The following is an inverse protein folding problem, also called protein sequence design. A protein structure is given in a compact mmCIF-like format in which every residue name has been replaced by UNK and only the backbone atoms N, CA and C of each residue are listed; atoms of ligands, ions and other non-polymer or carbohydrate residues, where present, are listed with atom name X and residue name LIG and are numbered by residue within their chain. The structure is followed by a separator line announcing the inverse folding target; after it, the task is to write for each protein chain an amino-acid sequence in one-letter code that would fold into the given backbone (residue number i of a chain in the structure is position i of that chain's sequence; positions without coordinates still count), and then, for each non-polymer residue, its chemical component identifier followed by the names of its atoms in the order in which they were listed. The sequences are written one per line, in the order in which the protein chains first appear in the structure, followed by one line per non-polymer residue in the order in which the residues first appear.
data_IF_023667650818
#
_entry.id   IF_023667650818
#
_cell.length_a   1.000
_cell.length_b   1.000
_cell.length_c   1.000
_cell.angle_alpha   90.00
_cell.angle_beta   90.00
_cell.angle_gamma   90.00
#
_symmetry.space_group_name_H-M   'P 1'
#
loop_
_entity.id
_entity.type
_entity.pdbx_description
1 polymer ?
#
# COMPACT_ATOMS: atom_id res chain seq x y z
N UNK A 1 6.29 14.98 -2.11
CA UNK A 1 4.94 14.92 -3.16
C UNK A 1 4.31 14.59 -3.02
N UNK A 2 2.96 13.81 -2.83
CA UNK A 2 2.62 12.71 -2.44
C UNK A 2 1.25 12.78 -3.88
N UNK A 3 1.08 11.66 -4.42
CA UNK A 3 0.25 11.56 -5.58
C UNK A 3 -1.16 11.79 -5.33
N UNK A 4 -1.56 11.42 -3.84
CA UNK A 4 -2.86 12.25 -3.36
C UNK A 4 -3.30 13.18 -3.24
N UNK A 5 -2.08 14.55 -3.06
CA UNK A 5 -2.44 16.05 -3.14
C UNK A 5 -3.24 16.32 -4.33
N UNK A 6 -3.24 15.35 -5.80
CA UNK A 6 -3.69 15.63 -7.24
C UNK A 6 -5.15 14.81 -7.11
N UNK A 7 -5.29 14.21 -5.92
CA UNK A 7 -7.00 13.47 -6.20
C UNK A 7 -7.96 14.13 -6.69
N UNK A 8 -8.68 14.20 -6.89
CA UNK A 8 -9.73 15.18 -7.57
C UNK A 8 -9.42 16.47 -7.81
N UNK A 9 -8.21 16.54 -8.35
CA UNK A 9 -8.02 17.96 -8.78
C UNK A 9 -8.08 17.93 -10.62
N UNK A 10 -8.69 18.91 -11.46
CA UNK A 10 -9.11 18.20 -12.82
C UNK A 10 -7.73 19.37 -13.58
N UNK A 11 -6.26 19.06 -13.05
CA UNK A 11 -5.21 19.08 -13.21
C UNK A 11 -4.64 18.77 -14.59
N UNK A 12 -3.67 18.51 -15.52
CA UNK A 12 -3.35 18.47 -16.86
C UNK A 12 -2.48 17.29 -16.50
N UNK A 13 -2.23 16.08 -16.86
CA UNK A 13 -1.38 15.16 -17.04
C UNK A 13 -0.09 15.69 -16.64
N UNK A 14 -0.20 16.61 -17.65
CA UNK A 14 1.35 17.11 -18.18
C UNK A 14 1.66 18.09 -17.00
N UNK A 15 0.94 18.72 -16.12
CA UNK A 15 1.15 19.39 -15.08
C UNK A 15 1.53 18.85 -13.58
N UNK A 16 1.19 17.62 -13.52
CA UNK A 16 1.04 16.09 -12.57
C UNK A 16 2.33 15.90 -12.42
N UNK A 17 3.07 15.96 -13.87
CA UNK A 17 4.31 15.23 -14.00
C UNK A 17 5.30 16.43 -13.92
N UNK A 18 5.45 17.02 -14.37
CA UNK A 18 6.20 18.26 -13.84
C UNK A 18 6.37 18.29 -12.37
N UNK A 19 5.00 18.43 -11.62
CA UNK A 19 5.41 19.27 -10.30
C UNK A 19 6.08 17.56 -9.29
N UNK A 20 5.20 16.36 -9.88
CA UNK A 20 6.26 15.23 -9.56
C UNK A 20 7.60 14.63 -9.82
N UNK A 21 7.83 15.44 -11.29
CA UNK A 21 9.34 15.43 -11.78
C UNK A 21 9.35 13.75 -11.99
N UNK A 22 8.64 13.12 -12.71
CA UNK A 22 8.11 11.88 -13.00
C UNK A 22 7.83 11.95 -14.89
N UNK A 23 8.30 11.48 -15.74
CA UNK A 23 7.68 10.83 -17.16
C UNK A 23 7.01 10.46 -17.52
N UNK A 24 6.32 9.59 -16.27
CA UNK A 24 4.82 8.42 -16.71
C UNK A 24 4.48 8.74 -15.92
N UNK A 25 3.04 8.22 -16.19
CA UNK A 25 1.64 8.68 -15.05
C UNK A 25 0.98 7.80 -15.02
N UNK A 26 1.17 6.91 -13.96
CA UNK A 26 0.09 5.49 -13.72
C UNK A 26 -1.53 6.36 -13.46
N UNK A 27 -2.39 6.17 -13.91
CA UNK A 27 -3.54 6.56 -13.56
C UNK A 27 -5.01 5.72 -13.53
N UNK A 28 -5.63 5.80 -13.06
CA UNK A 28 -7.17 4.66 -12.95
C UNK A 28 -8.30 5.16 -11.98
N UNK A 29 -9.23 4.47 -12.15
CA UNK A 29 -10.01 4.10 -11.11
C UNK A 29 -10.60 2.32 -10.38
N UNK A 30 -10.98 2.35 -9.39
CA UNK A 30 -11.40 1.19 -9.14
C UNK A 30 -12.88 1.63 -8.34
N UNK A 31 -13.72 0.73 -8.58
CA UNK A 31 -14.96 0.77 -8.05
C UNK A 31 -15.15 -1.18 -8.02
N UNK A 32 -16.41 -1.52 -7.17
CA UNK A 32 -16.56 -2.31 -6.06
C UNK A 32 -17.77 -2.37 -6.13
N UNK A 33 -18.78 -2.98 -6.73
CA UNK A 33 -19.96 -3.82 -6.37
C UNK A 33 -19.92 -4.82 -5.87
N UNK A 34 -20.72 -5.23 -4.48
CA UNK A 34 -20.77 -6.86 -4.19
C UNK A 34 -18.94 -7.21 -3.96
N UNK A 35 -19.57 -8.21 -4.81
CA UNK A 35 -18.20 -8.97 -5.15
C UNK A 35 -17.46 -9.01 -6.42
N UNK A 36 -17.85 -8.07 -6.95
CA UNK A 36 -17.13 -7.48 -8.23
C UNK A 36 -16.19 -6.29 -8.34
N UNK A 37 -15.50 -6.64 -8.75
CA UNK A 37 -13.73 -5.16 -8.77
C UNK A 37 -14.14 -4.79 -10.29
N UNK A 38 -14.33 -3.39 -10.30
CA UNK A 38 -13.95 -3.11 -12.15
C UNK A 38 -12.39 -2.02 -11.53
N UNK A 39 -11.46 -2.16 -12.31
CA UNK A 39 -10.30 -1.80 -12.05
C UNK A 39 -10.65 -0.81 -14.04
N UNK A 40 -10.20 0.38 -13.70
CA UNK A 40 -9.71 0.84 -14.84
C UNK A 40 -8.43 1.55 -14.74
N UNK A 41 -7.33 1.21 -15.55
CA UNK A 41 -6.05 1.77 -15.66
C UNK A 41 -5.65 2.23 -17.01
N UNK A 42 -4.06 3.31 -16.69
CA UNK A 42 -3.83 4.04 -18.22
C UNK A 42 -2.68 4.45 -17.22
N UNK A 43 -1.33 4.15 -18.52
CA UNK A 43 -0.32 4.49 -18.34
C UNK A 43 0.34 5.52 -19.55
N UNK A 44 0.70 6.50 -19.13
CA UNK A 44 0.41 8.10 -19.84
C UNK A 44 2.01 8.24 -19.85
N UNK A 45 2.59 8.89 -20.79
CA UNK A 45 4.35 9.19 -21.08
C UNK A 45 3.60 10.71 -21.43
N UNK A 46 4.00 11.27 -20.39
CA UNK A 46 4.03 13.30 -19.91
C UNK A 46 4.89 13.62 -21.03
N UNK A 47 5.38 13.48 -21.69
CA UNK A 47 6.22 14.25 -22.40
C UNK A 47 5.26 14.47 -23.30
N UNK A 48 5.04 13.39 -24.37
CA UNK A 48 3.91 13.45 -25.39
C UNK A 48 2.53 13.60 -25.09
N UNK A 49 1.99 13.53 -23.91
CA UNK A 49 0.82 13.26 -23.90
C UNK A 49 -0.22 12.50 -24.21
N UNK A 50 0.90 11.05 -24.61
CA UNK A 50 0.06 10.05 -24.99
C UNK A 50 -0.38 9.00 -23.88
N UNK A 51 -1.20 8.25 -24.12
CA UNK A 51 -1.91 7.07 -23.67
C UNK A 51 -0.86 5.84 -24.58
N UNK A 52 0.23 5.19 -23.81
CA UNK A 52 0.96 3.94 -23.99
C UNK A 52 0.25 2.49 -23.79
N UNK A 53 -0.45 2.87 -22.63
CA UNK A 53 -1.21 1.62 -21.98
C UNK A 53 -2.44 1.88 -21.31
N UNK A 54 -3.42 1.19 -21.34
CA UNK A 54 -4.72 1.24 -20.65
C UNK A 54 -5.69 -0.07 -21.02
N UNK A 55 -6.38 -0.68 -19.82
CA UNK A 55 -6.67 -1.93 -19.72
C UNK A 55 -7.96 -1.62 -18.73
N UNK A 56 -8.60 -2.57 -19.02
CA UNK A 56 -10.11 -3.03 -18.01
C UNK A 56 -10.18 -3.75 -17.28
N UNK A 57 -10.18 -4.06 -16.14
CA UNK A 57 -10.87 -5.46 -15.35
C UNK A 57 -12.01 -5.39 -14.76
N UNK A 58 -12.94 -6.78 -15.06
CA UNK A 58 -13.92 -7.22 -13.98
C UNK A 58 -13.60 -8.54 -13.83
N UNK A 59 -13.55 -8.17 -12.02
CA UNK A 59 -13.21 -9.44 -11.39
C UNK A 59 -13.81 -9.65 -10.73
N UNK A 60 -13.53 -11.24 -10.05
CA UNK A 60 -13.89 -11.14 -8.39
C UNK A 60 -13.31 -10.69 -7.32
N UNK A 61 -13.74 -10.17 -6.07
CA UNK A 61 -12.80 -9.63 -4.96
C UNK A 61 -11.91 -10.78 -4.42
N UNK A 62 -12.04 -11.99 -4.14
CA UNK A 62 -11.79 -12.74 -3.75
C UNK A 62 -10.32 -12.88 -4.61
N UNK A 63 -10.15 -12.49 -5.78
CA UNK A 63 -9.13 -12.53 -6.76
C UNK A 63 -8.21 -11.20 -6.82
N UNK A 64 -8.35 -10.45 -6.31
CA UNK A 64 -7.90 -9.16 -5.99
C UNK A 64 -6.26 -9.01 -6.13
N UNK A 65 -5.93 -10.01 -5.40
CA UNK A 65 -4.43 -10.15 -4.98
C UNK A 65 -3.96 -10.57 -6.42
N UNK A 66 -4.62 -11.44 -7.20
CA UNK A 66 -4.25 -12.40 -8.75
C UNK A 66 -4.55 -11.35 -9.41
N UNK A 67 -5.10 -10.15 -9.47
CA UNK A 67 -5.67 -9.17 -10.48
C UNK A 67 -4.20 -7.62 -10.36
N UNK A 68 -3.89 -7.67 -9.05
CA UNK A 68 -2.95 -6.97 -8.74
C UNK A 68 -1.57 -7.23 -9.54
N UNK A 69 -1.59 -8.42 -9.46
CA UNK A 69 -0.29 -8.98 -9.26
C UNK A 69 -0.01 -8.67 -11.31
N UNK A 70 -1.72 -8.97 -11.86
CA UNK A 70 -1.62 -8.76 -13.36
C UNK A 70 -1.57 -7.44 -13.91
N UNK A 71 -2.08 -6.66 -12.89
CA UNK A 71 -1.91 -5.38 -13.26
C UNK A 71 -0.53 -4.72 -13.18
N UNK A 72 0.10 -4.82 -12.15
CA UNK A 72 1.47 -4.32 -11.86
C UNK A 72 2.50 -5.49 -13.09
N UNK A 73 2.09 -6.43 -13.57
CA UNK A 73 3.18 -7.07 -15.26
C UNK A 73 2.53 -6.28 -16.25
N UNK A 74 1.56 -6.24 -16.33
CA UNK A 74 0.97 -5.13 -17.92
C UNK A 74 1.36 -4.03 -17.73
N UNK A 75 1.62 -3.16 -16.43
CA UNK A 75 2.69 -1.91 -16.10
C UNK A 75 4.30 -2.19 -16.44
N UNK A 76 4.73 -2.97 -16.13
CA UNK A 76 5.71 -3.63 -16.45
C UNK A 76 6.26 -3.56 -17.90
N UNK A 77 5.63 -4.62 -18.73
CA UNK A 77 5.35 -4.33 -19.79
C UNK A 77 5.25 -3.71 -20.64
N UNK A 78 4.37 -2.87 -20.54
CA UNK A 78 3.97 -1.22 -21.36
C UNK A 78 5.27 -0.60 -21.33
N UNK A 79 5.92 -0.55 -19.82
CA UNK A 79 7.05 0.58 -19.79
C UNK A 79 8.44 -0.15 -20.24
N UNK A 80 8.41 -1.16 -21.24
CA UNK A 80 9.14 -1.71 -21.37
C UNK A 80 10.79 -2.42 -20.24
N UNK A 81 10.04 -2.17 -19.34
CA UNK A 81 11.24 -2.18 -17.94
C UNK A 81 11.76 -3.61 -17.88
N UNK A 82 12.68 -4.04 -18.01
CA UNK A 82 13.92 -5.09 -17.97
C UNK A 82 13.72 -4.89 -16.04
N UNK A 83 12.78 -5.83 -15.06
CA UNK A 83 12.73 -5.97 -14.00
C UNK A 83 14.09 -6.96 -13.50
N UNK A 84 14.95 -6.72 -12.96
CA UNK A 84 16.03 -7.99 -11.89
C UNK A 84 14.99 -8.85 -11.45
N UNK A 85 16.05 -9.98 -11.05
CA UNK A 85 15.49 -11.42 -10.66
C UNK A 85 14.81 -10.93 -8.89
N UNK A 86 15.38 -10.45 -8.55
CA UNK A 86 14.81 -9.46 -6.79
C UNK A 86 13.55 -8.65 -7.06
N UNK A 87 13.67 -7.70 -7.94
CA UNK A 87 12.09 -7.05 -8.22
C UNK A 87 11.03 -8.10 -8.71
N UNK A 88 11.34 -9.09 -9.23
CA UNK A 88 10.40 -10.00 -9.82
C UNK A 88 9.51 -11.31 -9.14
N UNK A 89 11.11 -11.15 -8.16
CA UNK A 89 10.22 -12.13 -6.86
C UNK A 89 9.85 -11.58 -5.72
N UNK A 90 9.72 -10.21 -5.89
CA UNK A 90 9.29 -8.76 -4.34
C UNK A 90 7.79 -8.89 -5.41
N UNK A 91 7.73 -8.50 -6.66
CA UNK A 91 6.41 -8.04 -7.00
C UNK A 91 5.31 -9.17 -7.30
N UNK A 92 6.23 -10.80 -7.49
CA UNK A 92 4.93 -11.97 -7.19
C UNK A 92 4.78 -12.11 -5.67
N UNK A 93 5.51 -11.51 -4.54
CA UNK A 93 5.12 -11.86 -3.33
C UNK A 93 3.97 -11.03 -2.79
N UNK A 94 2.60 -12.32 -2.54
CA UNK A 94 1.64 -11.39 -2.03
C UNK A 94 1.52 -11.20 -0.65
N UNK A 95 1.24 -9.89 -0.42
CA UNK A 95 1.80 -9.43 1.13
C UNK A 95 0.87 -10.99 2.39
N UNK A 96 -0.15 -11.16 1.79
CA UNK A 96 -0.92 -12.31 2.88
C UNK A 96 -2.16 -12.94 1.96
N UNK A 97 -2.05 -14.57 2.45
CA UNK A 97 -3.32 -15.16 1.74
C UNK A 97 -4.71 -14.88 2.51
N UNK A 98 -4.54 -14.19 3.45
CA UNK A 98 -6.32 -13.59 4.20
C UNK A 98 -6.38 -12.15 3.49
N UNK A 99 -7.54 -12.09 3.03
CA UNK A 99 -8.46 -10.44 2.25
C UNK A 99 -8.93 -9.75 3.67
N UNK A 100 -8.99 -10.49 4.75
CA UNK A 100 -9.70 -10.10 6.04
C UNK A 100 -8.23 -9.74 6.83
N UNK A 101 -7.68 -9.84 6.52
CA UNK A 101 -6.26 -9.52 6.93
C UNK A 101 -5.20 -8.40 5.84
N UNK A 102 -5.61 -8.15 5.01
CA UNK A 102 -4.77 -7.02 4.17
C UNK A 102 -6.22 -6.25 4.39
N UNK A 103 -7.81 -6.24 4.42
CA UNK A 103 -8.04 -5.29 5.08
C UNK A 103 -7.85 -4.41 6.05
N UNK A 104 -7.92 -5.16 7.29
CA UNK A 104 -7.39 -4.50 8.22
C UNK A 104 -5.94 -3.37 8.15
N UNK A 105 -5.30 -4.41 7.20
CA UNK A 105 -2.88 -3.81 7.11
C UNK A 105 -3.54 -2.33 6.33
N UNK A 106 -4.30 -2.15 5.10
CA UNK A 106 -4.24 -1.55 4.50
C UNK A 106 -5.31 -0.17 5.29
N UNK A 107 -6.13 -0.74 6.17
CA UNK A 107 -6.98 0.64 7.01
C UNK A 107 -5.90 1.03 7.96
N UNK A 108 -4.74 0.40 8.14
CA UNK A 108 -3.83 0.59 9.30
C UNK A 108 -3.00 1.74 8.50
N UNK A 109 -2.28 1.08 7.13
CA UNK A 109 -1.73 2.25 6.44
C UNK A 109 -2.69 3.61 6.16
N UNK A 110 -3.77 3.51 5.37
CA UNK A 110 -4.54 4.93 5.61
C UNK A 110 -4.46 5.81 6.32
N UNK A 111 -4.10 4.87 7.85
CA UNK A 111 -4.48 5.93 9.26
C UNK A 111 -2.57 6.54 9.53
N UNK A 112 -2.09 5.65 9.18
CA UNK A 112 -0.04 6.19 9.52
C UNK A 112 0.34 7.57 9.17
N UNK A 113 -0.69 8.60 8.65
CA UNK A 113 -0.02 10.05 7.88
C UNK A 113 -0.55 10.61 8.93
N UNK A 114 -1.62 10.36 9.93
CA UNK A 114 -2.67 11.14 11.05
C UNK A 114 -2.02 10.64 12.00
N UNK A 115 -1.28 11.64 13.02
CA UNK A 115 -0.18 11.32 14.32
C UNK A 115 -1.06 11.71 15.43
N UNK A 116 -2.51 11.72 15.89
CA UNK A 116 -2.75 11.87 17.08
C UNK A 116 -3.04 10.71 17.85
N UNK A 117 -3.26 10.90 19.02
CA UNK A 117 -3.14 9.66 19.66
C UNK A 117 -4.31 8.58 19.95
N UNK A 118 -5.31 9.08 19.09
CA UNK A 118 -6.61 8.34 19.29
C UNK A 118 -6.59 7.23 17.44
N UNK A 119 -6.28 7.90 16.91
CA UNK A 119 -5.68 7.86 15.87
C UNK A 119 -4.58 6.71 15.08
N UNK A 120 -3.85 6.69 16.34
CA UNK A 120 -2.64 5.90 16.39
C UNK A 120 -2.85 4.66 17.14
N UNK A 121 -3.60 4.55 18.24
CA UNK A 121 -4.00 3.40 18.60
C UNK A 121 -5.09 3.18 18.22
N UNK A 122 -6.01 3.22 17.07
CA UNK A 122 -6.82 2.73 16.17
C UNK A 122 -5.22 1.88 15.31
N UNK A 123 -4.80 2.44 14.83
CA UNK A 123 -3.45 1.56 13.84
C UNK A 123 -3.19 1.21 14.35
N UNK A 124 -2.52 0.90 15.49
CA UNK A 124 -2.19 -0.29 16.11
C UNK A 124 -2.92 -1.43 16.61
N UNK A 125 -4.63 -1.32 16.76
CA UNK A 125 -5.16 -1.96 16.73
C UNK A 125 -5.73 -2.66 15.97
N UNK A 126 -5.42 -2.25 14.45
CA UNK A 126 -5.72 -2.57 12.90
C UNK A 126 -4.62 -3.70 12.44
N UNK A 127 -2.82 -3.28 12.73
CA UNK A 127 -2.07 -4.06 12.44
C UNK A 127 -2.39 -5.51 13.48
N UNK A 128 -2.43 -5.23 14.60
CA UNK A 128 -2.80 -6.24 15.68
C UNK A 128 -4.08 -7.73 15.13
N UNK A 129 -5.06 -6.81 14.70
CA UNK A 129 -6.22 -7.49 13.71
C UNK A 129 -5.56 -8.37 12.11
N UNK A 130 -4.98 -7.42 11.73
CA UNK A 130 -4.13 -8.09 10.81
C UNK A 130 -3.17 -9.73 10.90
N UNK A 131 -2.09 -9.20 12.02
CA UNK A 131 -1.27 -10.35 12.39
C UNK A 131 -2.18 -11.63 12.83
N UNK A 132 -3.22 -11.29 13.56
CA UNK A 132 -4.08 -12.36 14.29
C UNK A 132 -4.39 -13.47 13.26
N UNK A 133 -5.05 -12.63 11.70
CA UNK A 133 -5.54 -13.65 11.12
C UNK A 133 -4.73 -14.24 10.56
N UNK A 134 -3.23 -12.92 10.20
CA UNK A 134 -2.73 -13.69 9.71
C UNK A 134 -1.17 -13.77 10.02
N UNK A 135 -0.35 -14.67 10.72
CA UNK A 135 0.20 -14.74 11.39
C UNK A 135 1.95 -14.42 10.71
N UNK A 136 1.92 -14.63 9.39
CA UNK A 136 2.77 -15.25 8.50
C UNK A 136 3.11 -13.66 7.68
N UNK A 137 2.03 -12.54 7.99
CA UNK A 137 2.01 -11.04 6.99
C UNK A 137 3.19 -10.40 7.77
N UNK A 138 4.38 -10.79 7.21
CA UNK A 138 5.36 -9.39 7.15
C UNK A 138 5.57 -8.16 7.27
N UNK A 139 4.59 -7.65 6.42
CA UNK A 139 4.24 -6.40 6.61
C UNK A 139 3.35 -5.69 7.12
N UNK A 140 2.48 -6.16 8.19
CA UNK A 140 1.57 -5.72 8.88
C UNK A 140 2.58 -6.05 10.33
N UNK A 141 3.57 -6.59 10.42
CA UNK A 141 4.45 -6.63 11.35
C UNK A 141 5.54 -5.59 11.42
N UNK A 142 5.68 -5.23 10.16
CA UNK A 142 6.95 -4.14 9.81
C UNK A 142 5.48 -2.82 10.15
N UNK A 143 4.87 -2.75 9.73
CA UNK A 143 3.95 -1.54 10.26
C UNK A 143 3.58 -1.16 11.62
N UNK A 144 3.00 -3.07 12.28
CA UNK A 144 3.04 -2.26 13.84
C UNK A 144 4.31 -1.72 14.44
N UNK A 145 5.72 -2.29 13.98
CA UNK A 145 6.46 -1.91 14.55
C UNK A 145 6.81 -0.39 14.33
N UNK A 146 6.72 0.31 13.09
CA UNK A 146 6.53 1.57 12.82
C UNK A 146 5.69 2.11 13.83
N UNK A 147 4.66 1.59 13.80
CA UNK A 147 3.45 2.32 14.90
C UNK A 147 3.67 2.85 16.48
N UNK A 148 4.61 1.70 16.82
CA UNK A 148 5.02 1.56 18.53
C UNK A 148 6.18 2.40 18.31
N UNK A 149 7.22 2.68 17.32
CA UNK A 149 8.16 3.61 17.27
C UNK A 149 7.36 5.13 17.56
N UNK A 150 6.38 5.39 16.25
CA UNK A 150 5.53 6.53 17.18
C UNK A 150 5.46 6.93 18.24
N UNK A 151 4.77 5.73 19.08
CA UNK A 151 4.31 6.14 20.16
C UNK A 151 5.29 6.53 21.08
N UNK A 152 6.67 6.00 21.19
CA UNK A 152 7.92 6.38 21.67
C UNK A 152 8.22 7.81 21.12
N UNK A 153 8.43 8.40 19.94
CA UNK A 153 8.94 9.39 19.63
C UNK A 153 7.65 10.44 19.82
N UNK A 154 6.09 10.24 20.13
CA UNK A 154 5.16 11.03 20.54
C UNK A 154 5.26 11.08 22.17
N UNK A 155 5.85 10.18 22.83
CA UNK A 155 5.71 10.10 24.42
C UNK A 155 4.49 9.60 24.87
N UNK A 156 3.12 9.23 23.97
CA UNK A 156 2.03 8.94 23.82
C UNK A 156 1.75 7.67 25.41
N UNK A 157 2.17 7.88 26.47
CA UNK A 157 1.84 6.44 27.32
C UNK A 157 1.06 6.25 27.81
N UNK A 158 -0.54 6.82 27.49
CA UNK A 158 -1.72 6.70 27.31
C UNK A 158 -2.17 5.28 26.65
N UNK A 159 -1.01 5.12 25.44
CA UNK A 159 -1.50 4.16 24.70
C UNK A 159 -0.48 2.85 25.13
N UNK A 160 1.22 3.24 25.20
CA UNK A 160 1.67 2.18 25.57
C UNK A 160 3.21 2.80 26.43
N UNK A 161 3.52 2.40 27.64
CA UNK A 161 4.65 2.54 28.29
C UNK A 161 5.89 2.94 27.57
N UNK A 162 6.48 3.59 27.18
CA UNK A 162 7.63 4.10 26.37
C UNK A 162 8.55 2.54 26.58
N UNK A 163 9.03 1.87 27.14
CA UNK A 163 9.89 0.92 27.61
C UNK A 163 8.87 -0.13 26.75
N UNK A 164 7.53 -0.74 27.03
CA UNK A 164 6.85 -1.71 26.65
C UNK A 164 6.62 -1.20 24.61
N UNK A 165 6.94 0.22 24.31
CA UNK A 165 6.24 0.15 23.46
C UNK A 165 7.77 0.45 22.40
N UNK A 166 9.12 -0.01 22.63
CA UNK A 166 10.27 0.08 22.08
C UNK A 166 10.64 -1.65 22.29
N UNK A 167 10.23 -2.26 23.22
CA UNK A 167 10.15 -4.05 23.43
C UNK A 167 9.24 -4.08 22.28
N UNK A 168 8.08 -4.03 22.30
CA UNK A 168 7.16 -4.63 20.98
C UNK A 168 7.61 -4.30 19.73
N UNK A 169 8.42 -2.87 19.97
CA UNK A 169 8.88 -2.16 18.08
C UNK A 169 10.05 -3.07 17.82
N UNK A 170 10.54 -3.90 18.55
CA UNK A 170 11.73 -4.70 18.07
C UNK A 170 11.35 -6.17 18.13
N UNK A 171 10.51 -6.97 18.89
CA UNK A 171 9.55 -8.10 18.60
C UNK A 171 9.45 -7.78 17.09
N UNK A 172 8.67 -7.65 16.97
CA UNK A 172 7.81 -7.15 15.56
C UNK A 172 8.77 -6.40 14.51
N UNK A 173 9.42 -6.18 14.22
CA UNK A 173 10.30 -5.75 13.35
C UNK A 173 11.39 -7.02 13.29
N UNK A 174 12.11 -7.82 14.48
CA UNK A 174 12.31 -8.99 14.29
C UNK A 174 11.33 -10.18 13.73
N UNK A 175 10.30 -10.40 14.14
CA UNK A 175 9.27 -11.50 13.54
C UNK A 175 9.00 -10.90 12.03
N UNK A 176 9.33 -9.43 11.69
CA UNK A 176 8.97 -9.03 10.09
C UNK A 176 10.30 -9.63 9.04
N UNK A 177 11.61 -9.75 9.71
CA UNK A 177 12.76 -10.11 8.97
C UNK A 177 12.86 -11.55 8.88
N UNK A 178 12.41 -12.41 10.19
CA UNK A 178 11.93 -14.09 10.16
C UNK A 178 11.66 -14.38 8.82
N UNK A 179 10.19 -13.28 8.24
CA UNK A 179 8.66 -14.05 7.15
C UNK A 179 9.27 -13.43 6.19
#
# INVERSE_FOLDING_TARGET
NSAFSFKDRSLDVDEIAAQLNVRYVVEGSVRREEDLVRINVQLIDAQTGSNIWAERYDRDYSRIFALQDEVIGRIVEALSVRLTEGERAQIARLPTRSLEAYDFYTRAEQKVYVVDNRSLGETLSLYQKAIKLDPTFADAYSGYARATVDVLGFDYQVLMLSAVARQRSYEAAGRALEL
#
